data_IF_319323858435
#
_entry.id   IF_319323858435
#
_cell.length_a   1.000
_cell.length_b   1.000
_cell.length_c   1.000
_cell.angle_alpha   90.00
_cell.angle_beta   90.00
_cell.angle_gamma   90.00
#
_symmetry.space_group_name_H-M   'P 1'
#
loop_
_entity.id
_entity.type
_entity.pdbx_description
1 polymer ?
#
# COMPACT_ATOMS: atom_id res chain seq x y z
N UNK A 1 -19.64 21.20 1.33
CA UNK A 1 -17.63 21.04 2.27
C UNK A 1 -17.76 19.74 2.62
N UNK A 2 -17.14 18.58 1.86
CA UNK A 2 -17.04 17.34 1.88
C UNK A 2 -15.92 17.46 3.27
N UNK A 3 -16.71 16.90 3.99
CA UNK A 3 -15.16 16.57 5.70
C UNK A 3 -14.09 15.58 5.28
N UNK A 4 -13.26 15.94 5.53
CA UNK A 4 -12.02 15.17 5.81
C UNK A 4 -12.23 13.70 6.02
N UNK A 5 -12.57 13.80 7.07
CA UNK A 5 -13.27 12.19 7.27
C UNK A 5 -13.95 11.41 6.47
N UNK A 6 -14.84 11.59 5.37
CA UNK A 6 -15.31 11.36 3.96
C UNK A 6 -14.23 10.35 2.71
N UNK A 7 -12.94 10.86 3.00
CA UNK A 7 -11.53 10.59 2.24
C UNK A 7 -10.87 9.64 3.50
N UNK A 8 -10.50 10.02 4.32
CA UNK A 8 -10.21 8.92 5.43
C UNK A 8 -11.06 7.57 5.14
N UNK A 9 -12.05 7.89 5.21
CA UNK A 9 -13.11 6.32 5.10
C UNK A 9 -12.87 5.82 3.58
N UNK A 10 -12.42 6.97 2.26
CA UNK A 10 -12.58 6.06 0.90
C UNK A 10 -11.36 5.84 1.36
N UNK A 11 -10.07 6.24 1.95
CA UNK A 11 -8.93 5.35 1.79
C UNK A 11 -9.07 4.03 2.45
N UNK A 12 -9.47 4.00 3.85
CA UNK A 12 -9.84 2.72 3.99
C UNK A 12 -10.24 1.67 3.25
N UNK A 13 -11.69 2.27 2.00
CA UNK A 13 -12.31 1.70 1.77
C UNK A 13 -11.45 0.76 0.92
N UNK A 14 -10.58 1.53 -0.04
CA UNK A 14 -9.36 1.21 -0.82
C UNK A 14 -8.44 -0.07 -0.23
N UNK A 15 -8.11 0.29 1.03
CA UNK A 15 -7.27 -0.70 1.97
C UNK A 15 -8.27 -1.74 2.07
N UNK A 16 -9.72 -1.77 2.27
CA UNK A 16 -10.46 -3.55 2.60
C UNK A 16 -11.14 -3.76 0.83
N UNK A 17 -10.80 -3.27 -0.13
CA UNK A 17 -10.78 -4.02 -1.18
C UNK A 17 -9.37 -4.59 -1.20
N UNK A 18 -8.48 -4.21 -1.18
CA UNK A 18 -7.17 -5.00 -1.33
C UNK A 18 -7.45 -6.33 -0.32
N UNK A 19 -8.06 -5.82 0.62
CA UNK A 19 -7.90 -7.14 1.45
C UNK A 19 -8.52 -8.11 1.47
N UNK A 20 -9.85 -7.73 0.78
CA UNK A 20 -11.60 -8.88 1.03
C UNK A 20 -11.10 -9.29 -0.50
N UNK A 21 -10.90 -8.67 -1.66
CA UNK A 21 -10.71 -9.01 -2.94
C UNK A 21 -9.36 -9.53 -3.34
N UNK A 22 -8.61 -8.79 -3.34
CA UNK A 22 -6.58 -8.91 -3.99
C UNK A 22 -6.09 -9.95 -3.38
N UNK A 23 -6.36 -10.26 -2.36
CA UNK A 23 -5.73 -11.37 -1.40
C UNK A 23 -5.99 -12.50 -1.86
N UNK A 24 -7.50 -12.93 -1.86
CA UNK A 24 -7.63 -13.99 -1.94
C UNK A 24 -7.80 -14.24 -3.75
N UNK A 25 -7.71 -13.48 -4.16
CA UNK A 25 -7.95 -13.33 -6.00
C UNK A 25 -6.14 -13.94 -6.10
N UNK A 26 -5.38 -13.54 -5.66
CA UNK A 26 -3.81 -14.27 -5.64
C UNK A 26 -3.79 -15.55 -4.96
N UNK A 27 -4.35 -15.88 -4.22
CA UNK A 27 -3.97 -17.08 -3.44
C UNK A 27 -4.80 -17.95 -4.32
N UNK A 28 -5.75 -17.59 -4.77
CA UNK A 28 -6.50 -18.50 -5.83
C UNK A 28 -5.51 -19.24 -6.65
N UNK A 29 -5.19 -17.79 -7.65
CA UNK A 29 -4.24 -18.10 -8.32
C UNK A 29 -2.81 -18.55 -8.13
N UNK A 30 -2.33 -18.47 -7.10
CA UNK A 30 -1.44 -19.11 -6.55
C UNK A 30 -1.60 -20.91 -6.55
N UNK A 31 -2.53 -21.40 -6.32
CA UNK A 31 -3.29 -22.45 -5.83
C UNK A 31 -2.65 -23.21 -7.33
N UNK A 32 -3.18 -22.67 -8.54
CA UNK A 32 -3.02 -23.15 -9.96
C UNK A 32 -1.63 -23.56 -10.34
N UNK A 33 -0.04 -23.16 -9.64
CA UNK A 33 0.88 -22.65 -9.27
C UNK A 33 1.93 -22.73 -8.75
N UNK A 34 1.64 -23.32 -7.52
CA UNK A 34 2.33 -23.96 -6.20
C UNK A 34 2.43 -25.55 -6.92
N UNK A 35 3.72 -25.91 -6.80
CA UNK A 35 3.41 -27.30 -6.59
C UNK A 35 4.25 -27.40 -5.22
N UNK A 36 3.98 -27.97 -4.00
CA UNK A 36 4.58 -28.28 -2.94
C UNK A 36 5.96 -29.43 -3.22
N UNK A 37 6.76 -28.30 -2.67
CA UNK A 37 7.95 -29.04 -2.02
C UNK A 37 7.77 -30.08 -0.81
N UNK A 38 9.05 -30.96 -0.54
CA UNK A 38 9.07 -31.81 0.14
C UNK A 38 8.67 -31.17 1.81
N UNK A 39 9.05 -30.36 2.25
CA UNK A 39 9.31 -29.80 3.44
C UNK A 39 8.36 -28.59 3.70
N UNK A 40 7.24 -28.13 3.19
CA UNK A 40 6.35 -27.50 3.52
C UNK A 40 4.74 -27.66 2.72
N UNK A 41 3.96 -27.49 3.46
CA UNK A 41 2.25 -28.13 2.86
C UNK A 41 2.10 -26.70 2.08
N UNK A 42 1.12 -26.75 0.97
CA UNK A 42 0.58 -25.43 0.18
C UNK A 42 -0.16 -24.91 1.68
N UNK A 43 -1.07 -25.31 2.65
CA UNK A 43 -1.59 -24.57 3.56
C UNK A 43 -0.87 -23.71 4.50
N UNK A 44 0.61 -24.78 5.01
CA UNK A 44 1.15 -23.29 5.86
C UNK A 44 1.71 -22.31 4.93
N UNK A 45 2.04 -22.59 3.46
CA UNK A 45 2.90 -21.54 2.67
C UNK A 45 1.60 -20.66 2.71
N UNK A 46 0.21 -20.77 2.43
CA UNK A 46 -0.47 -19.80 2.23
C UNK A 46 -0.84 -18.88 3.49
N UNK A 47 -0.78 -19.68 4.78
CA UNK A 47 -0.99 -18.61 5.81
C UNK A 47 0.48 -17.92 6.24
N UNK A 48 1.38 -17.66 5.58
CA UNK A 48 2.48 -17.31 5.75
C UNK A 48 2.49 -16.19 4.67
N UNK A 49 1.87 -16.68 3.48
CA UNK A 49 2.43 -15.49 2.05
C UNK A 49 0.95 -14.81 3.05
N UNK A 50 -0.55 -15.31 3.14
CA UNK A 50 -1.35 -14.05 3.28
C UNK A 50 -1.32 -13.11 4.53
N UNK A 51 -0.95 -13.57 5.83
CA UNK A 51 -0.12 -12.91 6.37
C UNK A 51 0.80 -11.98 6.28
N UNK A 52 1.75 -12.27 5.55
CA UNK A 52 2.47 -10.75 5.18
C UNK A 52 2.07 -9.79 4.21
N UNK A 53 1.27 -10.55 3.48
CA UNK A 53 0.60 -9.86 2.68
C UNK A 53 -0.78 -8.66 3.06
N UNK A 54 -1.32 -9.45 4.22
CA UNK A 54 -2.22 -8.66 5.36
C UNK A 54 -1.18 -7.47 5.88
N UNK A 55 -0.12 -7.92 6.37
CA UNK A 55 0.74 -6.83 7.38
C UNK A 55 1.29 -5.17 5.99
N UNK A 56 1.89 -5.95 4.98
CA UNK A 56 2.24 -5.44 3.70
C UNK A 56 1.06 -3.54 4.16
N UNK A 57 -0.25 -4.48 3.31
CA UNK A 57 -0.87 -3.69 3.24
C UNK A 57 -1.49 -2.92 4.44
N UNK A 58 -1.79 -2.93 5.71
CA UNK A 58 -1.99 -2.35 6.17
C UNK A 58 -1.00 -1.15 7.17
N UNK A 59 0.60 -1.89 6.50
CA UNK A 59 1.34 -0.57 6.54
C UNK A 59 1.18 0.64 5.28
N UNK A 60 1.21 0.27 4.24
CA UNK A 60 0.99 0.80 3.06
C UNK A 60 -0.66 2.04 3.28
N UNK A 61 -1.23 1.15 3.92
CA UNK A 61 -3.11 2.05 4.15
C UNK A 61 -2.87 3.04 5.29
N UNK A 62 -1.71 2.67 6.30
CA UNK A 62 -1.43 3.80 7.35
C UNK A 62 -0.42 4.70 7.02
N UNK A 63 0.58 4.21 5.61
CA UNK A 63 0.95 5.42 5.36
C UNK A 63 0.13 6.38 4.29
N UNK A 64 -0.36 5.96 3.72
CA UNK A 64 -1.46 6.38 2.68
C UNK A 64 -2.62 7.99 3.52
N UNK A 65 -3.19 7.11 4.93
CA UNK A 65 -3.69 8.07 5.66
C UNK A 65 -2.41 9.23 6.17
N UNK A 66 -1.11 8.90 6.93
CA UNK A 66 -0.13 9.92 7.14
C UNK A 66 -0.18 10.91 5.89
N UNK A 67 -0.03 10.63 4.59
CA UNK A 67 0.36 11.37 3.31
C UNK A 67 -0.81 12.31 3.76
N UNK A 68 -2.34 11.76 4.01
CA UNK A 68 -3.39 12.55 3.47
C UNK A 68 -3.51 13.58 4.66
N UNK A 69 -3.43 13.13 6.31
CA UNK A 69 -3.41 14.04 7.59
C UNK A 69 -2.59 14.44 7.06
N UNK A 70 -0.74 14.50 6.75
CA UNK A 70 -0.04 15.75 6.19
C UNK A 70 -0.66 16.61 5.42
N UNK A 71 -0.68 16.41 4.64
CA UNK A 71 -1.98 17.14 3.99
C UNK A 71 -2.19 18.32 4.17
N UNK A 72 -3.37 17.27 5.07
CA UNK A 72 -4.28 18.29 5.75
C UNK A 72 -4.41 19.46 6.78
N UNK A 73 -3.47 18.99 8.17
CA UNK A 73 -3.06 19.55 8.84
C UNK A 73 -1.72 19.99 9.00
N UNK A 74 -0.57 19.44 9.35
CA UNK A 74 0.89 19.40 8.79
C UNK A 74 1.18 20.51 7.94
N UNK A 75 1.11 20.73 6.74
CA UNK A 75 1.17 21.07 5.25
C UNK A 75 0.22 22.44 4.97
N UNK A 76 -1.19 21.98 5.39
CA UNK A 76 -1.76 23.05 5.52
C UNK A 76 -2.19 24.42 5.93
N UNK A 77 -1.19 24.14 7.07
CA UNK A 77 -1.04 25.41 8.15
C UNK A 77 0.14 25.80 8.12
N UNK A 78 1.14 25.11 7.78
CA UNK A 78 2.98 25.47 7.92
C UNK A 78 2.78 26.53 6.28
N UNK A 79 3.22 27.60 6.45
CA UNK A 79 3.68 28.32 5.13
C UNK A 79 4.80 28.01 4.80
N UNK A 80 5.53 27.49 5.64
CA UNK A 80 7.36 27.11 6.00
C UNK A 80 7.60 26.09 5.36
N UNK A 81 7.28 25.19 4.75
CA UNK A 81 7.69 24.07 3.84
C UNK A 81 7.44 24.41 2.22
N UNK A 82 8.53 24.62 1.68
CA UNK A 82 8.66 25.30 0.62
C UNK A 82 8.05 24.16 -0.43
N UNK A 83 7.60 24.20 -1.54
CA UNK A 83 7.04 23.57 -2.26
C UNK A 83 7.70 22.13 -3.05
N UNK A 84 8.93 22.33 -2.76
CA UNK A 84 9.62 21.10 -3.18
C UNK A 84 9.96 20.24 -1.72
N UNK A 85 9.83 20.42 -0.89
CA UNK A 85 9.83 19.82 0.55
C UNK A 85 8.99 18.25 0.47
N UNK A 86 7.69 18.74 0.43
CA UNK A 86 6.49 17.58 -0.28
C UNK A 86 7.10 16.60 -0.94
N UNK A 87 7.66 17.10 -2.33
CA UNK A 87 7.80 15.72 -2.52
C UNK A 87 8.65 14.51 -1.63
N UNK A 88 10.08 15.24 -1.32
CA UNK A 88 10.48 13.81 -0.20
C UNK A 88 9.88 13.08 0.78
N UNK A 89 8.40 14.28 1.06
CA UNK A 89 7.83 13.70 2.13
C UNK A 89 6.91 12.37 1.76
N UNK A 90 6.74 12.56 0.56
CA UNK A 90 5.20 11.70 -0.49
C UNK A 90 6.61 10.57 -0.63
N UNK A 91 7.82 10.63 -0.90
CA UNK A 91 8.67 9.41 -1.64
C UNK A 91 9.14 8.74 0.33
N UNK A 92 9.21 9.56 1.51
CA UNK A 92 9.11 9.04 2.45
C UNK A 92 8.57 7.99 2.99
N UNK A 93 7.06 8.60 2.55
CA UNK A 93 5.64 7.40 2.92
C UNK A 93 5.80 6.18 1.69
N UNK A 94 6.56 6.29 0.25
CA UNK A 94 6.50 5.54 0.05
C UNK A 94 7.18 4.56 0.27
N UNK A 95 8.62 4.99 0.40
CA UNK A 95 9.52 3.96 0.93
C UNK A 95 9.12 3.10 2.05
N UNK A 96 8.85 3.94 2.90
CA UNK A 96 7.96 3.14 4.01
C UNK A 96 7.31 1.82 3.72
N UNK A 97 6.41 1.95 3.02
CA UNK A 97 5.29 1.32 1.95
C UNK A 97 6.00 0.19 1.18
N UNK A 98 7.04 0.43 0.56
CA UNK A 98 7.92 -0.33 0.04
C UNK A 98 8.92 -1.17 0.87
N UNK A 99 9.63 -1.04 2.15
CA UNK A 99 10.32 -0.99 3.09
C UNK A 99 9.58 -2.41 3.88
N UNK A 100 8.00 -1.93 4.04
CA UNK A 100 7.02 -3.30 4.78
C UNK A 100 6.95 -4.23 4.08
N UNK A 101 7.14 -4.63 2.68
CA UNK A 101 7.24 -5.48 2.03
C UNK A 101 8.71 -6.65 2.50
N UNK A 102 9.65 -6.01 2.73
CA UNK A 102 10.89 -6.49 3.39
C UNK A 102 10.79 -8.10 4.14
N UNK A 103 10.12 -7.96 5.06
CA UNK A 103 9.85 -8.85 6.23
C UNK A 103 9.31 -10.45 5.17
N UNK A 104 8.19 -10.00 4.39
CA UNK A 104 7.43 -10.68 3.90
C UNK A 104 8.16 -11.74 2.70
N UNK A 105 9.16 -11.10 1.93
CA UNK A 105 10.11 -11.50 1.22
C UNK A 105 11.09 -12.43 2.10
N UNK A 106 12.12 -11.97 3.23
CA UNK A 106 12.60 -12.76 3.86
C UNK A 106 12.26 -13.94 4.60
N UNK A 107 10.63 -13.75 4.78
CA UNK A 107 10.18 -15.18 5.94
C UNK A 107 9.08 -15.77 5.30
N UNK A 108 8.50 -15.34 3.87
CA UNK A 108 8.32 -16.64 3.33
C UNK A 108 9.34 -17.51 2.66
N UNK A 109 8.73 -18.65 3.16
CA UNK A 109 9.43 -19.87 2.71
C UNK A 109 9.62 -20.09 0.63
N UNK A 110 11.03 -19.55 0.04
CA UNK A 110 10.85 -20.02 -1.03
C UNK A 110 11.38 -21.36 -1.10
N UNK A 111 9.83 -22.15 -1.94
CA UNK A 111 9.30 -22.89 -1.96
C UNK A 111 9.72 -22.69 -3.69
N UNK A 112 10.81 -22.75 -4.20
CA UNK A 112 11.76 -23.52 -5.85
C UNK A 112 11.64 -21.77 -6.25
N UNK A 113 11.03 -21.91 -7.19
CA UNK A 113 10.62 -20.43 -8.35
C UNK A 113 9.46 -19.35 -8.21
N UNK A 114 9.21 -20.19 -6.69
CA UNK A 114 7.65 -19.66 -6.74
C UNK A 114 7.58 -18.51 -5.66
N UNK A 115 8.92 -18.66 -4.97
CA UNK A 115 9.20 -17.12 -3.77
C UNK A 115 9.38 -16.10 -4.68
N UNK A 116 9.53 -15.93 -5.69
CA UNK A 116 9.30 -14.42 -6.54
C UNK A 116 8.22 -14.08 -6.73
N UNK A 117 7.14 -14.95 -6.90
CA UNK A 117 5.91 -14.40 -7.71
C UNK A 117 5.51 -13.79 -5.89
N UNK A 118 5.64 -14.43 -5.07
CA UNK A 118 4.88 -13.46 -3.88
C UNK A 118 5.74 -12.36 -3.68
N UNK A 119 6.67 -12.76 -3.48
CA UNK A 119 7.54 -11.11 -3.78
C UNK A 119 6.99 -10.62 -4.73
N UNK A 120 6.89 -10.76 -6.04
CA UNK A 120 6.05 -9.77 -6.60
C UNK A 120 4.54 -9.17 -6.52
N UNK A 121 3.62 -9.96 -6.18
CA UNK A 121 2.43 -9.76 -5.39
C UNK A 121 2.77 -8.64 -4.12
N UNK A 122 3.71 -9.16 -3.08
CA UNK A 122 3.40 -8.09 -2.11
C UNK A 122 4.42 -6.68 -2.45
N UNK A 123 5.01 -6.28 -3.44
CA UNK A 123 5.55 -4.95 -4.09
C UNK A 123 4.01 -4.67 -5.19
N UNK A 124 3.55 -5.23 -5.86
CA UNK A 124 2.30 -4.58 -6.21
C UNK A 124 1.53 -4.25 -5.60
N UNK A 125 0.86 -4.97 -4.73
CA UNK A 125 0.20 -4.75 -3.31
C UNK A 125 0.11 -3.59 -2.92
N UNK A 126 1.01 -3.33 -2.17
CA UNK A 126 1.70 -2.28 -1.44
C UNK A 126 1.95 -0.97 -2.31
N UNK A 127 2.58 -1.04 -3.08
CA UNK A 127 3.33 0.13 -3.84
C UNK A 127 1.74 0.39 -4.83
N UNK A 128 0.67 -0.61 -5.55
CA UNK A 128 -0.56 -0.42 -5.57
C UNK A 128 -1.07 0.46 -4.94
N UNK A 129 -1.55 -0.44 -3.59
CA UNK A 129 -2.62 0.90 -2.66
C UNK A 129 -2.16 2.18 -2.85
N UNK A 130 -0.60 2.12 -2.26
CA UNK A 130 0.17 3.66 -1.70
C UNK A 130 0.05 4.47 -2.45
N UNK A 131 -0.25 3.99 -3.72
CA UNK A 131 -0.39 4.70 -5.27
C UNK A 131 -1.62 5.29 -5.68
N UNK A 132 -2.50 4.11 -5.26
CA UNK A 132 -3.80 4.36 -5.81
C UNK A 132 -4.64 5.50 -4.93
N UNK A 133 -4.47 4.97 -3.62
CA UNK A 133 -4.76 6.11 -2.29
C UNK A 133 -4.37 7.09 -2.41
N UNK A 134 -2.88 7.92 -2.59
CA UNK A 134 -2.16 8.54 -2.76
C UNK A 134 -3.22 9.64 -4.22
N UNK A 135 -2.95 8.96 -5.16
CA UNK A 135 -3.94 9.28 -6.67
C UNK A 135 -4.85 9.79 -6.74
N UNK A 136 -5.96 9.12 -5.85
CA UNK A 136 -7.26 9.32 -6.09
C UNK A 136 -7.49 10.62 -4.62
N UNK A 137 -6.71 10.44 -3.60
CA UNK A 137 -6.59 11.53 -2.34
C UNK A 137 -5.95 12.37 -1.91
N UNK A 138 -5.12 13.25 -3.07
CA UNK A 138 -4.14 13.80 -2.54
C UNK A 138 -4.71 14.87 -2.52
N UNK A 139 -4.11 15.69 -1.08
CA UNK A 139 -5.08 16.98 -1.07
C UNK A 139 -4.68 18.56 -1.96
N UNK A 140 -5.60 18.94 -1.93
CA UNK A 140 -5.28 20.02 -3.21
C UNK A 140 -4.18 20.94 -2.66
N UNK A 141 -3.43 21.10 -1.29
CA UNK A 141 -2.87 22.09 -0.90
C UNK A 141 -1.40 21.29 -1.03
N UNK A 142 -1.43 20.44 -1.60
CA UNK A 142 0.05 19.75 -2.29
C UNK A 142 0.28 20.04 -4.24
N UNK A 143 1.64 21.23 -3.43
CA UNK A 143 1.65 21.59 -5.28
C UNK A 143 2.46 20.30 -5.94
N UNK A 144 3.26 19.84 -4.93
CA UNK A 144 3.14 17.97 -5.87
C UNK A 144 2.28 16.71 -5.71
N UNK A 145 1.69 16.54 -6.52
CA UNK A 145 0.81 15.51 -6.64
C UNK A 145 1.47 14.45 -7.31
N UNK A 146 1.23 13.27 -7.05
CA UNK A 146 2.01 12.22 -7.92
C UNK A 146 1.39 12.23 -9.52
N UNK A 147 2.30 11.74 -10.43
CA UNK A 147 1.79 11.53 -11.81
C UNK A 147 0.21 10.96 -11.73
N UNK A 148 -0.64 11.75 -12.69
CA UNK A 148 -1.80 10.84 -12.74
C UNK A 148 -3.02 11.24 -11.85
N UNK A 149 -2.62 12.07 -10.91
CA UNK A 149 -3.09 12.07 -9.37
C UNK A 149 -4.39 13.24 -9.67
N UNK A 150 -5.56 12.65 -9.65
CA UNK A 150 -6.67 13.68 -9.41
C UNK A 150 -6.74 14.58 -8.35
N UNK A 151 -6.49 15.97 -8.53
CA UNK A 151 -6.34 17.07 -7.43
C UNK A 151 -7.76 17.43 -6.68
N UNK A 152 -8.26 16.57 -5.67
CA UNK A 152 -9.22 16.72 -5.06
C UNK A 152 -9.39 18.04 -4.24
N UNK A 153 -10.18 18.78 -4.83
CA UNK A 153 -10.60 20.20 -4.23
C UNK A 153 -11.09 20.35 -3.56
N UNK A 154 -10.60 20.65 -1.98
CA UNK A 154 -11.77 20.72 -0.91
C UNK A 154 -12.16 22.11 -1.17
N UNK A 155 -13.50 22.03 -0.80
CA UNK A 155 -14.15 23.26 -1.12
C UNK A 155 -15.20 23.84 0.32
#
# INVERSE_FOLDING_TARGET
MVKPIVFMIAIVMVGVIFFVLVIPAEDQLMDSWVSTGPNITLDEWREVFRLWAQFGIAVALVAALFWFLCGQWIFGMTRWIKANNKRWVWLGFLLVAVLAVVPGMVLTPAVQEWGRLAWVCYVVNNLGLFYLATLLFSPSSFKYVPWLAMRVRYW
#
